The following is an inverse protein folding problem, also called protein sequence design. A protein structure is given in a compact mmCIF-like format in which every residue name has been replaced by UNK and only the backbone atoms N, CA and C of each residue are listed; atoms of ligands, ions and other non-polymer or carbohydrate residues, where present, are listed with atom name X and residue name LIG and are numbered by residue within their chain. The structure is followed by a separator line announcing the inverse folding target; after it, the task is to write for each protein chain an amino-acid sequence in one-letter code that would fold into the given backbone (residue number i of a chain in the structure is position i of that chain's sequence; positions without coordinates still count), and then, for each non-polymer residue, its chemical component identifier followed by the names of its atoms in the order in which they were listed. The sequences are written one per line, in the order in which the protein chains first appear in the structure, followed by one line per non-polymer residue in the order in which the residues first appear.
data_IF_892385797747
#
_entry.id   IF_892385797747
#
_cell.length_a   1.000
_cell.length_b   1.000
_cell.length_c   1.000
_cell.angle_alpha   90.00
_cell.angle_beta   90.00
_cell.angle_gamma   90.00
#
_symmetry.space_group_name_H-M   'P 1'
#
loop_
_entity.id
_entity.type
_entity.pdbx_description
1 polymer ?
#
# COMPACT_ATOMS: atom_id res chain seq x y z
N UNK A 1 6.60 -19.88 25.79
CA UNK A 1 6.63 -19.26 24.99
C UNK A 1 5.54 -18.18 26.35
N UNK A 2 6.15 -16.53 26.32
CA UNK A 2 5.71 -15.69 26.82
C UNK A 2 4.28 -15.30 25.99
N UNK A 3 3.45 -15.46 26.18
CA UNK A 3 2.27 -14.60 25.81
C UNK A 3 2.26 -13.22 25.88
N UNK A 4 1.94 -12.57 24.26
CA UNK A 4 2.28 -11.24 24.05
C UNK A 4 1.37 -10.74 24.98
N UNK A 5 2.07 -9.61 25.61
CA UNK A 5 0.77 -8.58 26.22
C UNK A 5 0.27 -7.50 25.73
N UNK A 6 -1.12 -7.90 26.12
CA UNK A 6 -2.18 -6.96 25.79
C UNK A 6 -1.80 -5.85 25.34
N UNK A 7 -2.32 -4.81 24.07
CA UNK A 7 -1.94 -3.58 23.85
C UNK A 7 -2.25 -2.71 24.66
N UNK A 8 -1.54 -1.46 25.26
CA UNK A 8 -2.06 -0.54 26.27
C UNK A 8 -3.16 0.27 25.60
N UNK A 9 -3.80 0.91 26.32
CA UNK A 9 -5.00 1.44 25.91
C UNK A 9 -3.82 2.61 25.03
N UNK A 10 -2.69 3.55 25.15
CA UNK A 10 -2.14 4.68 24.54
C UNK A 10 -2.06 3.57 22.93
N UNK A 11 -1.52 2.37 23.12
CA UNK A 11 -0.81 2.21 21.76
C UNK A 11 -2.25 1.69 20.42
N UNK A 12 -3.42 1.40 21.20
CA UNK A 12 -4.38 1.28 20.57
C UNK A 12 -4.62 2.33 20.09
N UNK A 13 -5.05 3.77 20.83
CA UNK A 13 -5.17 4.71 20.32
C UNK A 13 -4.24 5.35 19.01
N UNK A 14 -2.66 5.23 19.35
CA UNK A 14 -1.67 5.23 18.46
C UNK A 14 -2.12 4.83 16.96
N UNK A 15 -2.79 3.43 17.30
CA UNK A 15 -3.37 2.70 15.71
C UNK A 15 -4.20 3.46 15.02
N UNK A 16 -5.48 3.63 15.78
CA UNK A 16 -6.53 4.41 15.41
C UNK A 16 -6.21 5.83 14.61
N UNK A 17 -4.91 6.35 15.34
CA UNK A 17 -4.63 7.81 14.50
C UNK A 17 -3.99 7.39 13.37
N UNK A 18 -3.27 6.35 13.23
CA UNK A 18 -2.65 5.59 11.99
C UNK A 18 -3.34 5.30 11.42
N UNK A 19 -4.30 4.71 11.37
CA UNK A 19 -5.80 3.82 10.51
C UNK A 19 -6.27 5.21 10.03
N UNK A 20 -6.76 6.47 10.44
CA UNK A 20 -7.32 7.40 10.07
C UNK A 20 -6.31 8.13 9.43
N UNK A 21 -5.43 8.62 9.60
CA UNK A 21 -4.46 9.21 8.56
C UNK A 21 -3.72 8.41 7.36
N UNK A 22 -3.54 7.14 7.70
CA UNK A 22 -3.47 5.99 6.60
C UNK A 22 -4.49 6.47 5.44
N UNK A 23 -5.91 6.41 6.02
CA UNK A 23 -7.13 6.52 4.76
C UNK A 23 -6.84 7.77 4.29
N UNK A 24 -6.86 8.74 5.20
CA UNK A 24 -7.12 10.18 4.94
C UNK A 24 -6.14 10.67 3.65
N UNK A 25 -4.67 10.24 4.23
CA UNK A 25 -3.87 10.31 2.91
C UNK A 25 -3.84 10.04 1.35
N UNK A 26 -4.28 8.81 1.44
CA UNK A 26 -4.54 8.11 0.53
C UNK A 26 -5.49 8.87 0.04
N UNK A 27 -6.78 8.78 0.25
CA UNK A 27 -7.82 9.72 -0.26
C UNK A 27 -8.01 11.15 -0.70
N UNK A 28 -7.28 12.20 0.15
CA UNK A 28 -6.69 13.06 -0.04
C UNK A 28 -5.36 13.52 -0.41
N UNK A 29 -4.10 12.85 -0.55
CA UNK A 29 -3.26 13.36 -0.68
C UNK A 29 -2.61 13.94 0.32
N UNK A 30 -0.86 14.06 0.88
CA UNK A 30 -0.53 14.12 1.46
C UNK A 30 -0.91 15.83 1.96
N UNK A 31 -1.50 16.95 1.08
CA UNK A 31 -2.13 18.07 1.29
C UNK A 31 -3.56 17.91 2.09
N UNK A 32 -4.07 16.98 1.80
CA UNK A 32 -5.61 16.77 1.82
C UNK A 32 -5.62 16.24 3.43
N UNK A 33 -4.75 15.93 3.93
CA UNK A 33 -4.71 15.07 5.09
C UNK A 33 -4.14 16.36 6.55
N UNK A 34 -5.26 17.24 6.93
CA UNK A 34 -4.56 17.80 8.26
C UNK A 34 -4.83 17.40 9.13
N UNK A 35 -4.13 17.68 10.14
CA UNK A 35 -4.19 17.05 11.68
C UNK A 35 -5.59 17.53 12.35
N UNK A 36 -6.38 18.06 12.19
CA UNK A 36 -7.44 18.18 12.98
C UNK A 36 -8.36 17.21 12.16
N UNK A 37 -8.19 16.96 11.24
CA UNK A 37 -9.40 16.13 10.15
C UNK A 37 -9.01 14.30 10.75
N UNK A 38 -7.52 14.21 10.66
CA UNK A 38 -7.02 12.87 11.12
C UNK A 38 -7.57 12.57 12.80
N UNK A 39 -7.41 13.67 13.66
CA UNK A 39 -7.88 13.62 14.96
C UNK A 39 -9.32 13.39 15.15
N UNK A 40 -9.96 14.26 13.88
CA UNK A 40 -11.42 14.04 14.19
C UNK A 40 -11.88 12.89 13.58
N UNK A 41 -11.36 12.02 12.76
CA UNK A 41 -11.80 10.83 12.29
C UNK A 41 -10.91 9.94 12.94
N UNK A 42 -10.34 9.81 13.99
CA UNK A 42 -9.66 9.04 14.73
C UNK A 42 -10.53 9.35 16.05
N UNK A 43 -11.88 9.83 16.10
CA UNK A 43 -12.86 9.91 17.25
C UNK A 43 -12.26 10.99 18.95
N UNK A 44 -10.71 11.73 18.39
CA UNK A 44 -9.99 12.41 19.37
C UNK A 44 -10.30 13.72 19.10
N UNK A 45 -9.48 14.68 20.27
CA UNK A 45 -9.43 15.96 20.48
C UNK A 45 -8.07 16.43 19.73
N UNK A 46 -7.88 17.90 18.62
CA UNK A 46 -6.64 18.09 18.83
C UNK A 46 -5.68 18.29 19.31
N UNK A 47 -5.91 18.68 20.20
CA UNK A 47 -4.84 18.62 21.52
C UNK A 47 -4.11 17.47 22.08
N UNK A 48 -4.77 16.44 21.62
CA UNK A 48 -4.24 14.49 21.97
C UNK A 48 -3.06 14.06 20.81
N UNK A 49 -2.76 15.30 20.04
CA UNK A 49 -1.73 14.91 18.69
C UNK A 49 -0.74 14.92 19.38
N UNK A 50 -0.21 15.86 20.22
CA UNK A 50 1.36 16.17 20.24
C UNK A 50 1.49 15.04 21.77
N UNK A 51 0.74 14.04 21.85
CA UNK A 51 0.62 13.17 23.03
C UNK A 51 1.16 12.03 22.05
N UNK A 52 1.00 11.45 20.65
CA UNK A 52 1.25 10.97 19.82
C UNK A 52 2.35 10.79 18.94
N UNK A 53 2.18 12.35 18.39
CA UNK A 53 3.39 12.29 17.40
C UNK A 53 3.95 13.86 17.64
N UNK A 54 5.29 13.89 17.29
CA UNK A 54 6.13 15.33 17.96
C UNK A 54 5.92 16.13 16.43
N UNK A 55 5.55 15.80 15.12
CA UNK A 55 5.03 16.89 14.03
C UNK A 55 3.96 15.80 13.26
N UNK A 56 3.58 16.94 11.89
CA UNK A 56 2.75 16.24 11.07
C UNK A 56 3.42 15.13 10.17
N UNK A 57 4.70 15.57 9.76
CA UNK A 57 5.63 14.56 9.09
C UNK A 57 5.97 14.02 9.64
N UNK A 58 5.84 13.48 10.60
CA UNK A 58 6.33 12.43 11.23
C UNK A 58 5.14 11.09 11.98
N UNK A 59 3.93 11.87 11.69
CA UNK A 59 2.31 11.38 11.68
C UNK A 59 2.85 10.66 10.07
N UNK A 60 2.34 11.48 9.42
CA UNK A 60 2.77 11.32 7.79
C UNK A 60 3.55 10.12 6.84
N UNK A 61 4.87 9.93 7.64
CA UNK A 61 5.39 9.07 7.40
C UNK A 61 5.43 7.81 8.16
N UNK A 62 4.77 7.85 9.24
CA UNK A 62 4.19 6.71 10.36
C UNK A 62 2.76 6.06 9.79
N UNK A 63 2.11 6.95 9.22
CA UNK A 63 1.25 6.62 8.65
C UNK A 63 1.11 5.68 6.72
N UNK A 64 1.84 6.07 6.06
CA UNK A 64 2.91 5.82 5.31
C UNK A 64 3.25 4.21 5.20
N UNK A 65 4.21 3.92 6.15
CA UNK A 65 4.66 2.80 6.68
C UNK A 65 3.71 1.67 7.06
N UNK A 66 2.45 1.63 8.06
CA UNK A 66 1.30 1.51 8.60
C UNK A 66 0.49 1.31 7.34
N UNK A 67 0.08 1.93 6.52
CA UNK A 67 -0.55 2.20 5.51
C UNK A 67 0.17 0.25 4.61
N UNK A 68 1.41 0.90 4.07
CA UNK A 68 1.86 -0.24 3.63
C UNK A 68 2.21 -1.45 4.29
N UNK A 69 2.05 -1.98 5.87
CA UNK A 69 1.99 -3.07 6.12
C UNK A 69 0.79 -3.31 5.98
N UNK A 70 -0.36 -2.47 6.26
CA UNK A 70 -1.81 -3.35 6.52
C UNK A 70 -2.39 -3.72 4.73
N UNK A 71 -1.48 -3.38 3.84
CA UNK A 71 -1.85 -3.39 2.68
C UNK A 71 -1.03 -4.57 1.83
N UNK A 72 0.28 -4.65 2.74
CA UNK A 72 1.25 -5.94 2.19
C UNK A 72 0.41 -6.84 2.53
N UNK A 73 -0.30 -6.86 4.23
CA UNK A 73 -1.12 -7.98 4.43
C UNK A 73 -2.21 -8.44 4.07
N UNK A 74 -3.24 -7.39 3.56
CA UNK A 74 -3.99 -7.61 2.76
C UNK A 74 -3.59 -8.27 1.59
N UNK A 75 -3.15 -8.28 0.84
CA UNK A 75 -2.19 -8.62 -0.39
C UNK A 75 -1.94 -10.08 -0.28
N UNK A 76 -1.28 -10.58 0.75
CA UNK A 76 -0.66 -11.33 0.88
C UNK A 76 -1.88 -12.77 1.84
N UNK A 77 -2.89 -12.15 1.97
CA UNK A 77 -3.99 -12.73 2.23
C UNK A 77 -4.73 -13.58 0.76
N UNK A 78 -4.71 -12.66 0.22
CA UNK A 78 -4.84 -12.43 -1.41
C UNK A 78 -4.29 -13.60 -1.78
N UNK A 79 -3.35 -13.84 -2.20
CA UNK A 79 -2.37 -14.37 -2.91
C UNK A 79 -2.47 -15.81 -2.33
N UNK A 80 -2.72 -15.75 -0.51
CA UNK A 80 -2.39 -17.70 -0.20
C UNK A 80 -3.91 -17.93 -1.11
N UNK A 81 -4.69 -17.24 -0.80
CA UNK A 81 -6.39 -17.83 -1.49
C UNK A 81 -6.49 -18.41 -2.38
N UNK A 82 -5.33 -18.07 -3.58
CA UNK A 82 -5.47 -18.62 -5.06
C UNK A 82 -3.99 -19.14 -4.97
N UNK A 83 -3.40 -19.43 -3.89
CA UNK A 83 -2.10 -20.34 -4.31
C UNK A 83 -3.20 -21.53 -3.80
N UNK A 84 -3.71 -21.44 -2.77
CA UNK A 84 -4.67 -22.72 -2.43
C UNK A 84 -5.77 -23.35 -3.77
N UNK A 85 -5.69 -22.59 -4.67
CA UNK A 85 -6.33 -22.53 -5.76
C UNK A 85 -5.41 -23.28 -6.87
N UNK A 86 -4.56 -23.16 -6.99
CA UNK A 86 -3.52 -23.64 -7.46
C UNK A 86 -2.60 -22.77 -8.13
N UNK A 87 -2.70 -21.70 -8.32
CA UNK A 87 -1.89 -20.13 -9.10
C UNK A 87 -0.03 -20.19 -8.41
N UNK A 88 0.39 -20.52 -9.32
CA UNK A 88 1.74 -19.94 -8.73
C UNK A 88 1.64 -18.92 -7.98
N UNK A 89 2.88 -18.76 -7.06
CA UNK A 89 2.93 -17.65 -6.26
C UNK A 89 2.94 -15.99 -7.16
N UNK A 90 3.92 -16.32 -8.28
CA UNK A 90 3.71 -14.67 -9.47
C UNK A 90 2.29 -14.57 -9.71
N UNK A 91 1.44 -15.63 -10.36
CA UNK A 91 0.21 -15.53 -10.46
C UNK A 91 -0.46 -15.17 -9.44
N UNK A 92 -0.25 -15.37 -8.46
CA UNK A 92 -0.87 -14.92 -7.10
C UNK A 92 -0.83 -13.99 -7.06
N UNK A 93 0.45 -13.09 -7.10
CA UNK A 93 0.49 -11.15 -7.15
C UNK A 93 -0.04 -10.96 -7.70
N UNK A 94 -0.02 -10.93 -9.25
CA UNK A 94 -0.48 -10.62 -10.38
C UNK A 94 -1.44 -9.74 -10.46
N UNK A 95 -2.18 -11.32 -10.52
CA UNK A 95 -4.02 -11.60 -10.20
C UNK A 95 -4.49 -10.69 -9.22
N UNK A 96 -4.12 -10.49 -7.49
CA UNK A 96 -4.28 -10.11 -6.82
C UNK A 96 -4.20 -8.46 -6.43
N UNK A 97 -2.89 -8.12 -7.34
CA UNK A 97 -2.65 -6.60 -7.49
C UNK A 97 -3.21 -5.89 -8.36
N UNK A 98 -3.59 -6.65 -9.46
CA UNK A 98 -4.19 -5.86 -10.61
C UNK A 98 -5.85 -6.32 -10.69
N UNK A 99 -6.35 -6.49 -9.43
CA UNK A 99 -7.73 -6.93 -9.42
C UNK A 99 -8.73 -5.51 -9.33
N UNK A 100 -10.14 -5.84 -9.64
CA UNK A 100 -10.87 -5.21 -9.69
C UNK A 100 -11.06 -4.56 -8.20
N UNK A 101 -11.16 -5.49 -7.14
CA UNK A 101 -11.09 -5.16 -6.11
C UNK A 101 -10.16 -4.16 -5.17
N UNK A 102 -8.94 -4.27 -6.11
CA UNK A 102 -7.70 -3.74 -5.43
C UNK A 102 -7.77 -2.11 -6.23
N UNK A 103 -8.47 -1.94 -7.34
CA UNK A 103 -8.94 -0.85 -7.88
C UNK A 103 -9.87 0.21 -7.31
N UNK A 104 -10.45 -0.58 -6.93
CA UNK A 104 -11.44 -0.09 -5.91
C UNK A 104 -11.12 0.79 -4.73
N UNK A 105 -9.73 -0.21 -4.35
CA UNK A 105 -9.47 0.30 -2.39
C UNK A 105 -8.50 1.35 -2.29
N UNK A 106 -9.69 2.81 -2.71
CA UNK A 106 -8.53 3.94 -3.21
C UNK A 106 -7.95 4.12 -1.64
N UNK A 107 -8.64 3.77 -0.41
CA UNK A 107 -7.97 4.48 0.86
C UNK A 107 -6.93 3.38 1.52
N UNK A 108 -7.49 1.35 1.06
CA UNK A 108 -7.08 0.65 1.55
C UNK A 108 -6.07 0.01 0.83
N UNK A 109 -6.08 -0.04 -0.39
CA UNK A 109 -5.08 -0.18 -1.50
C UNK A 109 -3.29 0.32 -1.40
N UNK A 110 -2.79 0.10 -2.22
CA UNK A 110 -1.41 0.28 -1.85
C UNK A 110 -0.77 1.94 -2.08
N UNK A 111 -0.60 2.00 -1.00
CA UNK A 111 0.08 3.57 -0.48
C UNK A 111 1.31 3.80 -1.73
N UNK A 112 1.74 3.12 -2.56
CA UNK A 112 2.67 3.79 -3.07
C UNK A 112 2.00 3.82 -4.86
N UNK A 113 1.19 3.05 -4.88
CA UNK A 113 -0.05 3.41 -6.07
C UNK A 113 -0.47 4.73 -6.07
N UNK A 114 -1.21 5.05 -4.64
CA UNK A 114 -2.04 6.33 -4.31
C UNK A 114 -0.99 7.74 -4.28
N UNK A 115 0.04 7.46 -3.68
CA UNK A 115 0.87 8.60 -3.77
C UNK A 115 2.12 8.50 -4.11
N UNK A 116 2.69 7.62 -5.15
CA UNK A 116 3.92 7.84 -5.49
C UNK A 116 4.38 8.94 -6.46
N UNK A 117 3.23 9.86 -7.19
CA UNK A 117 3.78 11.04 -7.59
C UNK A 117 4.36 12.09 -6.81
N UNK A 118 3.43 12.56 -5.31
CA UNK A 118 3.28 13.42 -4.48
C UNK A 118 5.00 13.15 -3.49
N UNK A 119 5.44 11.31 -3.48
CA UNK A 119 6.35 11.94 -2.44
C UNK A 119 7.88 12.06 -2.36
N UNK A 120 8.49 12.27 -3.71
CA UNK A 120 9.79 13.62 -4.19
C UNK A 120 9.48 14.62 -3.14
N UNK A 121 8.39 15.15 -3.45
CA UNK A 121 7.97 16.70 -2.88
C UNK A 121 7.84 16.85 -1.78
N UNK A 122 8.33 16.08 -0.22
CA UNK A 122 7.99 15.55 0.99
C UNK A 122 8.79 15.94 1.93
N UNK A 123 8.95 16.05 3.07
CA UNK A 123 9.84 15.74 4.00
C UNK A 123 10.88 14.51 3.84
N UNK A 124 12.18 14.75 4.31
CA UNK A 124 13.06 13.51 4.73
C UNK A 124 12.64 12.45 5.11
N UNK A 125 11.68 12.56 6.27
CA UNK A 125 11.35 11.26 6.76
C UNK A 125 9.71 10.56 6.03
N UNK A 126 9.27 11.77 5.61
CA UNK A 126 8.70 10.96 4.67
C UNK A 126 8.72 10.27 3.60
N UNK A 127 9.69 10.94 2.75
CA UNK A 127 10.35 10.38 1.42
C UNK A 127 11.31 8.87 2.18
N UNK A 128 11.54 9.09 3.55
CA UNK A 128 12.81 7.71 3.79
C UNK A 128 11.26 6.20 4.01
N UNK A 129 10.44 6.81 4.56
CA UNK A 129 9.37 6.11 4.63
C UNK A 129 8.44 5.16 3.38
N UNK A 130 8.37 6.47 2.10
CA UNK A 130 7.88 6.02 0.69
C UNK A 130 9.50 4.80 0.11
N UNK A 131 10.38 5.22 0.77
CA UNK A 131 11.34 4.30 -0.16
C UNK A 131 10.92 3.18 0.30
N UNK A 132 11.21 2.55 1.54
CA UNK A 132 10.94 1.70 2.13
C UNK A 132 9.77 1.06 1.68
N UNK A 133 8.91 2.00 1.19
CA UNK A 133 7.50 0.84 0.69
C UNK A 133 8.00 0.47 -0.78
N UNK A 134 8.18 1.32 -1.41
CA UNK A 134 9.10 1.19 -3.16
C UNK A 134 9.50 -0.05 -2.90
N UNK A 135 10.74 -0.07 -2.07
CA UNK A 135 11.74 -1.37 -1.53
C UNK A 135 10.74 -2.63 -1.54
N UNK A 136 9.98 -2.10 -0.64
CA UNK A 136 9.63 -4.00 0.07
C UNK A 136 8.42 -3.94 -1.00
N UNK A 137 8.10 -2.93 -2.29
CA UNK A 137 7.25 -3.80 -2.98
C UNK A 137 7.98 -4.55 -4.07
N UNK A 138 9.31 -3.78 -4.55
CA UNK A 138 10.11 -4.39 -5.58
C UNK A 138 10.73 -6.01 -4.88
N UNK A 139 11.23 -5.77 -3.56
CA UNK A 139 11.22 -7.83 -2.77
C UNK A 139 10.32 -8.32 -2.69
N UNK A 140 9.14 -8.04 -3.14
CA UNK A 140 8.19 -8.70 -2.92
C UNK A 140 7.87 -9.10 -3.98
N UNK A 141 7.84 -8.99 -5.42
CA UNK A 141 7.94 -9.31 -6.81
C UNK A 141 8.95 -10.15 -6.52
N UNK A 142 10.08 -9.81 -6.25
CA UNK A 142 11.26 -10.80 -6.39
C UNK A 142 11.55 -11.79 -5.89
N UNK A 143 10.78 -11.96 -4.49
CA UNK A 143 10.37 -13.29 -3.64
C UNK A 143 9.24 -14.26 -4.46
N UNK A 144 8.78 -13.69 -5.43
CA UNK A 144 8.31 -14.79 -6.10
C UNK A 144 8.31 -14.88 -7.19
N UNK A 145 9.16 -14.30 -8.05
CA UNK A 145 9.33 -14.51 -9.49
C UNK A 145 10.30 -15.94 -9.72
N UNK A 146 9.82 -16.71 -10.87
CA UNK A 146 10.30 -17.97 -11.16
C UNK A 146 11.95 -17.93 -11.41
N UNK A 147 13.06 -18.56 -10.40
CA UNK A 147 14.31 -18.73 -10.89
C UNK A 147 14.96 -18.65 -12.05
N UNK A 148 15.97 -17.84 -12.14
CA UNK A 148 16.47 -17.56 -13.26
C UNK A 148 16.08 -16.35 -14.23
N UNK A 149 14.85 -15.65 -13.70
CA UNK A 149 14.25 -14.27 -13.93
C UNK A 149 15.29 -12.85 -13.64
N UNK A 150 16.07 -12.50 -15.05
CA UNK A 150 16.67 -11.79 -14.47
C UNK A 150 16.59 -10.61 -13.81
N UNK A 151 17.75 -10.05 -13.40
CA UNK A 151 17.94 -9.17 -12.13
C UNK A 151 17.00 -7.83 -12.44
N UNK A 152 16.87 -7.16 -13.49
CA UNK A 152 16.19 -6.44 -13.60
C UNK A 152 14.63 -6.17 -13.86
N UNK A 153 14.21 -7.53 -13.43
CA UNK A 153 12.73 -7.81 -13.86
C UNK A 153 12.04 -7.47 -12.67
N UNK A 154 12.39 -7.83 -11.28
CA UNK A 154 11.45 -7.49 -10.28
C UNK A 154 11.17 -5.86 -10.45
N UNK A 155 11.61 -4.91 -10.66
CA UNK A 155 11.76 -3.55 -10.52
C UNK A 155 11.16 -3.27 -12.03
N UNK A 156 10.87 -3.49 -13.02
CA UNK A 156 10.19 -3.33 -14.03
C UNK A 156 8.90 -3.95 -13.92
N UNK A 157 8.47 -5.00 -13.09
CA UNK A 157 7.06 -6.19 -12.80
C UNK A 157 6.64 -5.06 -11.92
N UNK A 158 7.54 -4.32 -10.77
CA UNK A 158 6.97 -3.90 -9.90
C UNK A 158 6.14 -2.11 -9.98
N UNK A 159 7.34 -1.38 -10.92
CA UNK A 159 6.64 -0.42 -11.85
C UNK A 159 5.67 -0.52 -12.62
N UNK A 160 4.95 -1.91 -13.52
CA UNK A 160 4.14 -2.12 -14.32
C UNK A 160 2.95 -2.32 -13.46
N UNK A 161 3.08 -2.87 -12.22
CA UNK A 161 1.90 -3.40 -11.61
C UNK A 161 1.43 -1.87 -10.97
N UNK A 162 2.36 -0.43 -10.59
CA UNK A 162 1.94 0.39 -9.76
C UNK A 162 1.46 1.08 -11.03
N UNK A 163 2.05 1.45 -12.33
CA UNK A 163 1.79 2.10 -13.10
C UNK A 163 -0.06 1.56 -13.82
N UNK A 164 0.16 0.29 -14.11
CA UNK A 164 -1.23 -0.23 -14.34
C UNK A 164 -2.28 0.24 -13.42
N UNK A 165 -2.14 0.31 -12.58
CA UNK A 165 -3.04 0.45 -10.68
C UNK A 165 -3.45 1.94 -11.00
N UNK A 166 -2.50 2.83 -11.02
CA UNK A 166 -2.73 3.63 -11.57
C UNK A 166 -3.45 4.33 -12.40
N UNK A 167 -3.32 3.90 -13.72
CA UNK A 167 -4.07 4.20 -15.08
C UNK A 167 -5.43 3.64 -14.71
N UNK A 168 -5.37 2.43 -14.53
CA UNK A 168 -6.70 1.70 -14.20
C UNK A 168 -7.78 2.59 -13.81
N UNK A 169 -7.25 2.97 -12.38
CA UNK A 169 -8.32 3.86 -11.52
C UNK A 169 -8.10 5.46 -12.22
N UNK A 170 -7.52 5.94 -12.86
CA UNK A 170 -7.88 7.32 -13.58
C UNK A 170 -8.79 7.20 -14.69
N UNK A 171 -8.93 5.94 -15.48
CA UNK A 171 -10.05 5.45 -16.46
C UNK A 171 -11.36 4.86 -15.93
N UNK A 172 -11.13 4.24 -14.73
CA UNK A 172 -12.11 3.41 -14.32
C UNK A 172 -13.22 3.15 -14.96
N UNK A 173 -14.11 2.16 -14.20
CA UNK A 173 -15.34 1.44 -15.03
C UNK A 173 -14.66 0.30 -15.63
N UNK A 174 -15.45 -0.04 -16.77
CA UNK A 174 -15.04 -1.19 -17.89
C UNK A 174 -13.19 -0.95 -18.72
N UNK A 175 -13.22 0.48 -18.96
CA UNK A 175 -11.78 0.96 -19.47
C UNK A 175 -10.65 0.09 -18.59
N UNK A 176 -10.87 0.87 -17.39
CA UNK A 176 -9.73 0.63 -16.08
C UNK A 176 -9.46 -0.94 -15.67
N UNK A 177 -10.71 -1.46 -15.70
CA UNK A 177 -10.92 -3.37 -15.51
C UNK A 177 -10.12 -3.52 -16.95
N UNK A 178 -10.16 -3.31 -17.95
CA UNK A 178 -9.56 -3.76 -19.33
C UNK A 178 -8.03 -3.70 -19.26
N UNK A 179 -7.83 -2.36 -18.80
CA UNK A 179 -6.30 -2.06 -18.93
C UNK A 179 -5.99 -3.27 -17.76
N UNK A 180 -6.33 -3.28 -16.31
CA UNK A 180 -5.78 -4.30 -15.64
C UNK A 180 -5.60 -5.87 -16.03
N UNK A 181 -7.13 -6.27 -16.81
CA UNK A 181 -7.18 -7.75 -17.54
C UNK A 181 -5.75 -7.46 -18.26
N UNK A 182 -5.19 -6.76 -19.64
CA UNK A 182 -4.34 -6.80 -19.99
C UNK A 182 -3.13 -7.01 -19.72
N UNK A 183 -2.96 -6.14 -18.90
CA UNK A 183 -1.80 -6.24 -17.80
C UNK A 183 -1.16 -7.53 -16.91
N UNK A 184 -2.05 -8.22 -16.14
CA UNK A 184 -2.30 -9.79 -16.04
C UNK A 184 -2.15 -10.42 -16.94
N UNK A 185 -2.21 -10.33 -18.15
CA UNK A 185 -2.54 -11.52 -19.22
C UNK A 185 -1.20 -11.24 -19.94
N UNK A 186 -0.46 -10.04 -20.02
CA UNK A 186 0.89 -10.25 -20.67
C UNK A 186 2.28 -10.45 -19.18
N UNK A 187 2.17 -10.00 -18.17
CA UNK A 187 2.66 -10.21 -17.29
C UNK A 187 2.30 -12.03 -17.12
N UNK A 188 1.43 -12.63 -16.69
CA UNK A 188 1.48 -14.20 -16.68
C UNK A 188 1.96 -15.09 -17.89
N UNK A 189 1.84 -14.71 -18.99
CA UNK A 189 2.32 -15.27 -19.87
C UNK A 189 4.08 -15.28 -20.23
N UNK A 190 4.20 -13.86 -19.70
CA UNK A 190 6.04 -13.60 -20.02
C UNK A 190 6.73 -14.42 -18.14
N UNK A 191 6.37 -14.23 -16.96
CA UNK A 191 6.82 -14.72 -16.21
C UNK A 191 5.99 -16.02 -15.12
N UNK A 192 4.46 -16.49 -15.20
CA UNK A 192 3.78 -17.04 -14.50
C UNK A 192 3.71 -18.68 -15.02
#
# INVERSE_FOLDING_TARGET
MPTPASPSKRELTHERILDAASRAIRRAGHTGASVAEVMKEAGLTHGGFYAHFDSREKMVASAIAHAGTKSAQNLAQSMAVLEKRGRTPFRALVESYLSPAHMAALETGCVVAALGSEMPRQADEVRNAARERVSALVRLVESVLPHGTGNDSAACIASTLVGALQLARALGGEDGEALLAANRRVLSERYG
#
